data_IF_777028664101
#
_entry.id   IF_777028664101
#
_cell.length_a   1.000
_cell.length_b   1.000
_cell.length_c   1.000
_cell.angle_alpha   90.00
_cell.angle_beta   90.00
_cell.angle_gamma   90.00
#
_symmetry.space_group_name_H-M   'P 1'
#
loop_
_entity.id
_entity.type
_entity.pdbx_description
1 polymer ?
#
# COMPACT_ATOMS: atom_id res chain seq x y z
N UNK A 1 -26.85 -38.20 -22.45
CA UNK A 1 -28.19 -37.74 -21.53
C UNK A 1 -27.62 -38.12 -20.12
N UNK A 2 -27.25 -36.98 -18.89
CA UNK A 2 -26.50 -37.14 -17.98
C UNK A 2 -27.60 -36.19 -16.96
N UNK A 3 -28.44 -36.55 -16.32
CA UNK A 3 -29.25 -36.04 -16.06
C UNK A 3 -28.55 -34.74 -14.87
N UNK A 4 -29.57 -33.42 -15.08
CA UNK A 4 -28.70 -32.51 -13.96
C UNK A 4 -29.49 -32.45 -12.64
N UNK A 5 -28.98 -31.32 -12.20
CA UNK A 5 -28.90 -30.74 -10.79
C UNK A 5 -28.20 -31.11 -9.72
N UNK A 6 -26.99 -30.39 -9.18
CA UNK A 6 -27.44 -29.57 -8.18
C UNK A 6 -26.52 -28.35 -8.37
N UNK A 7 -27.42 -26.94 -7.76
CA UNK A 7 -26.64 -25.78 -7.69
C UNK A 7 -26.16 -25.73 -6.88
N UNK A 8 -24.71 -25.85 -6.95
CA UNK A 8 -23.79 -25.08 -5.83
C UNK A 8 -24.68 -23.85 -5.01
N UNK A 9 -24.46 -23.60 -3.80
CA UNK A 9 -24.93 -22.10 -3.60
C UNK A 9 -23.98 -21.40 -4.10
N UNK A 10 -24.58 -20.04 -4.07
CA UNK A 10 -23.77 -18.60 -4.86
C UNK A 10 -23.88 -17.81 -3.34
N UNK A 11 -22.18 -18.29 -2.95
CA UNK A 11 -21.79 -17.65 -1.94
C UNK A 11 -21.43 -15.97 -2.35
N UNK A 12 -22.33 -15.38 -1.18
CA UNK A 12 -22.30 -13.37 -1.06
C UNK A 12 -21.52 -12.95 -2.37
N UNK A 13 -21.99 -13.13 -3.21
CA UNK A 13 -22.73 -11.42 -4.28
C UNK A 13 -23.42 -10.29 -2.50
N UNK A 14 -22.31 -10.16 -1.87
CA UNK A 14 -21.84 -8.46 -1.23
C UNK A 14 -23.02 -7.79 -1.89
N UNK A 15 -24.34 -7.40 -2.00
CA UNK A 15 -24.76 -6.37 -2.60
C UNK A 15 -23.78 -5.10 -2.24
N UNK A 16 -23.08 -4.60 -2.58
CA UNK A 16 -22.32 -3.10 -2.36
C UNK A 16 -23.47 -2.07 -2.89
N UNK A 17 -23.77 -1.46 -1.78
CA UNK A 17 -25.00 -0.74 -1.72
C UNK A 17 -25.36 0.38 -3.08
N UNK A 18 -26.86 0.97 -3.08
CA UNK A 18 -27.23 1.40 -3.78
C UNK A 18 -26.41 2.94 -3.40
N UNK A 19 -25.42 3.35 -2.94
CA UNK A 19 -25.01 4.98 -2.54
C UNK A 19 -24.51 5.17 -3.57
N UNK A 20 -23.69 6.37 -3.64
CA UNK A 20 -23.44 7.54 -4.30
C UNK A 20 -21.57 7.02 -4.50
N UNK A 21 -21.08 6.34 -5.47
CA UNK A 21 -19.86 5.50 -5.92
C UNK A 21 -18.51 6.98 -5.21
N UNK A 22 -17.93 6.03 -4.22
CA UNK A 22 -16.46 7.03 -3.80
C UNK A 22 -15.99 7.20 -5.24
N UNK A 23 -15.34 8.78 -5.24
CA UNK A 23 -14.74 9.19 -6.29
C UNK A 23 -13.14 8.72 -5.83
N UNK A 24 -12.14 8.34 -7.04
CA UNK A 24 -11.66 7.74 -6.71
C UNK A 24 -10.23 7.96 -8.04
N UNK A 25 -8.85 8.64 -7.79
CA UNK A 25 -8.12 9.22 -8.09
C UNK A 25 -6.91 8.20 -8.04
N UNK A 26 -5.99 7.77 -9.23
CA UNK A 26 -4.58 6.94 -9.30
C UNK A 26 -3.88 8.36 -9.47
N UNK A 27 -3.13 8.79 -9.17
CA UNK A 27 -1.51 9.04 -9.31
C UNK A 27 -0.23 8.88 -9.92
N UNK A 28 0.28 8.70 -10.73
CA UNK A 28 1.59 8.09 -10.93
C UNK A 28 2.73 9.16 -10.87
N UNK A 29 3.33 9.18 -9.76
CA UNK A 29 4.60 9.86 -9.69
C UNK A 29 5.68 9.42 -9.88
N UNK A 30 6.54 9.25 -9.09
CA UNK A 30 8.56 8.18 -9.51
C UNK A 30 8.23 6.58 -9.18
N UNK A 31 6.94 6.45 -9.88
CA UNK A 31 6.51 4.93 -9.57
C UNK A 31 6.84 3.65 -10.79
N UNK A 32 6.64 2.94 -10.71
CA UNK A 32 7.09 1.66 -11.48
C UNK A 32 5.56 1.21 -12.56
N UNK A 33 4.29 1.77 -12.06
CA UNK A 33 3.33 1.13 -12.06
C UNK A 33 2.97 -0.27 -11.45
N UNK A 34 3.73 -0.98 -10.63
CA UNK A 34 3.73 -1.93 -10.01
C UNK A 34 1.81 -2.23 -9.36
N UNK A 35 2.03 -1.06 -8.43
CA UNK A 35 1.19 -0.59 -7.35
C UNK A 35 -0.14 -0.75 -7.92
N UNK A 36 -0.48 -0.06 -9.24
CA UNK A 36 -1.58 0.19 -10.14
C UNK A 36 -1.61 -1.58 -10.68
N UNK A 37 -0.70 -2.25 -11.17
CA UNK A 37 -1.07 -3.58 -11.33
C UNK A 37 -1.74 -4.52 -10.15
N UNK A 38 -0.55 -4.22 -9.23
CA UNK A 38 -1.18 -5.38 -8.18
C UNK A 38 -2.95 -5.44 -7.93
N UNK A 39 -3.20 -3.69 -8.31
CA UNK A 39 -4.80 -3.76 -7.79
C UNK A 39 -5.68 -4.61 -8.83
N UNK A 40 -5.31 -4.57 -10.23
CA UNK A 40 -5.66 -4.77 -11.15
C UNK A 40 -5.98 -6.51 -11.12
N UNK A 41 -4.64 -7.02 -10.86
CA UNK A 41 -4.72 -8.48 -10.46
C UNK A 41 -5.74 -8.98 -9.46
N UNK A 42 -6.72 -8.15 -9.03
CA UNK A 42 -7.91 -8.85 -8.41
C UNK A 42 -8.67 -9.36 -9.11
N UNK A 43 -8.16 -10.08 -10.08
CA UNK A 43 -9.02 -10.81 -11.80
C UNK A 43 -10.44 -10.66 -11.20
N UNK A 44 -11.05 -11.82 -10.31
CA UNK A 44 -12.46 -12.07 -10.71
C UNK A 44 -13.60 -11.13 -9.81
N UNK A 45 -12.61 -10.10 -8.51
CA UNK A 45 -13.30 -9.26 -8.32
C UNK A 45 -13.01 -7.74 -8.83
N UNK A 46 -12.06 -7.43 -9.60
CA UNK A 46 -11.89 -6.35 -9.85
C UNK A 46 -13.01 -5.68 -10.39
N UNK A 47 -13.88 -6.34 -11.43
CA UNK A 47 -15.40 -5.65 -12.00
C UNK A 47 -16.23 -5.16 -10.31
N UNK A 48 -16.17 -5.88 -9.82
CA UNK A 48 -17.23 -5.54 -8.30
C UNK A 48 -16.15 -4.47 -7.60
N UNK A 49 -14.74 -4.27 -7.83
CA UNK A 49 -14.37 -3.00 -6.94
C UNK A 49 -14.69 -1.72 -8.03
N UNK A 50 -14.82 -1.61 -9.40
CA UNK A 50 -15.08 -0.93 -10.61
C UNK A 50 -16.41 -0.11 -10.26
N UNK A 51 -17.46 -1.50 -9.70
CA UNK A 51 -18.73 -1.34 -9.26
C UNK A 51 -18.79 -0.27 -8.65
N UNK A 52 -17.93 -0.84 -7.44
CA UNK A 52 -17.72 0.18 -6.27
C UNK A 52 -17.50 1.16 -5.70
N UNK A 53 -16.25 1.47 -6.79
CA UNK A 53 -15.70 3.00 -6.81
C UNK A 53 -15.76 3.57 -8.34
N UNK A 54 -15.67 4.79 -7.96
CA UNK A 54 -15.64 5.65 -9.57
C UNK A 54 -13.90 6.28 -9.48
N UNK A 55 -13.83 6.02 -10.67
CA UNK A 55 -12.29 6.08 -11.08
C UNK A 55 -12.13 7.51 -11.81
N UNK A 56 -12.11 8.31 -11.10
CA UNK A 56 -12.12 9.80 -12.07
C UNK A 56 -10.95 10.39 -12.25
N UNK A 57 -9.92 10.03 -12.17
CA UNK A 57 -8.53 10.79 -12.41
C UNK A 57 -7.63 9.85 -12.24
N UNK A 58 -6.70 10.14 -13.12
CA UNK A 58 -5.38 9.10 -13.04
C UNK A 58 -5.08 8.68 -14.83
N UNK A 59 -4.41 9.20 -15.72
CA UNK A 59 -4.04 9.23 -17.11
C UNK A 59 -3.75 7.81 -17.41
N UNK A 60 -3.35 6.98 -16.77
CA UNK A 60 -3.12 5.32 -16.86
C UNK A 60 -4.04 4.76 -16.96
N UNK A 61 -5.70 5.52 -16.49
CA UNK A 61 -6.80 5.00 -16.91
C UNK A 61 -8.05 5.59 -17.40
N UNK A 62 -7.54 6.98 -17.13
CA UNK A 62 -8.77 8.00 -17.41
C UNK A 62 -8.33 9.35 -18.37
N UNK A 63 -9.04 9.30 -19.25
CA UNK A 63 -9.01 10.66 -20.57
C UNK A 63 -9.40 11.71 -19.75
N UNK A 64 -8.77 11.63 -18.78
CA UNK A 64 -9.36 13.02 -18.03
C UNK A 64 -7.60 14.14 -17.53
N UNK A 65 -7.45 15.44 -18.30
CA UNK A 65 -6.66 16.36 -17.93
C UNK A 65 -6.63 17.70 -17.09
N UNK A 66 -7.81 17.71 -16.36
CA UNK A 66 -8.29 18.25 -15.35
C UNK A 66 -8.48 17.50 -13.89
N UNK A 67 -7.56 17.60 -12.99
CA UNK A 67 -8.00 16.72 -11.78
C UNK A 67 -9.01 17.52 -11.23
N UNK A 68 -10.25 16.39 -10.25
CA UNK A 68 -11.41 16.87 -10.41
C UNK A 68 -11.23 16.53 -8.59
N UNK A 69 -12.20 17.06 -7.93
CA UNK A 69 -12.21 16.85 -6.16
C UNK A 69 -12.57 15.36 -6.42
N UNK A 70 -11.85 14.75 -4.91
CA UNK A 70 -11.87 12.97 -4.97
C UNK A 70 -12.09 12.76 -3.33
N UNK A 71 -13.03 11.49 -3.11
CA UNK A 71 -13.03 10.91 -2.27
C UNK A 71 -11.92 10.73 -1.69
N UNK A 72 -11.16 10.15 -2.36
CA UNK A 72 -9.84 8.95 -1.31
C UNK A 72 -8.81 9.21 -3.02
N UNK A 73 -7.51 9.63 -3.15
CA UNK A 73 -6.40 9.78 -4.47
C UNK A 73 -5.56 8.86 -3.22
N UNK A 74 -5.28 7.74 -4.07
CA UNK A 74 -4.20 7.01 -4.28
C UNK A 74 -2.48 7.02 -5.23
N UNK A 75 -1.62 7.46 -4.12
CA UNK A 75 -0.57 8.19 -4.93
C UNK A 75 0.31 7.08 -4.83
N UNK A 76 0.75 6.71 -5.94
CA UNK A 76 2.01 5.53 -6.15
C UNK A 76 3.10 6.91 -6.80
N UNK A 77 4.51 5.92 -6.02
CA UNK A 77 5.29 6.59 -6.42
C UNK A 77 6.24 7.37 -5.37
N UNK A 78 7.70 7.41 -5.45
CA UNK A 78 8.25 9.01 -4.82
C UNK A 78 7.79 10.10 -5.27
N UNK A 79 8.51 11.12 -4.83
CA UNK A 79 8.62 12.51 -5.43
C UNK A 79 9.92 12.90 -5.54
N UNK A 80 10.59 13.37 -6.83
CA UNK A 80 11.59 13.99 -7.33
C UNK A 80 11.26 15.78 -6.97
N UNK A 81 12.18 15.97 -6.12
CA UNK A 81 12.28 17.39 -5.80
C UNK A 81 13.16 18.35 -6.96
N UNK A 82 13.11 18.12 -8.23
CA UNK A 82 14.09 18.56 -9.00
C UNK A 82 13.13 18.29 -9.96
N UNK A 83 11.77 18.12 -9.85
CA UNK A 83 10.97 18.01 -11.11
C UNK A 83 9.48 18.62 -10.49
N UNK A 84 9.43 19.93 -11.12
CA UNK A 84 8.40 20.84 -10.99
C UNK A 84 7.06 20.20 -10.94
N UNK A 85 7.04 19.56 -12.47
CA UNK A 85 5.42 18.65 -12.52
C UNK A 85 5.18 18.30 -11.38
N UNK A 86 5.49 17.18 -10.62
CA UNK A 86 5.34 16.26 -10.01
C UNK A 86 5.30 16.74 -8.19
N UNK A 87 5.97 17.89 -8.26
CA UNK A 87 5.68 18.92 -6.78
C UNK A 87 3.97 19.06 -7.26
N UNK A 88 3.58 20.41 -8.12
CA UNK A 88 3.00 20.63 -8.12
C UNK A 88 1.85 19.48 -8.65
N UNK A 89 1.76 18.66 -8.91
CA UNK A 89 0.77 17.20 -9.16
C UNK A 89 0.60 16.92 -7.76
N UNK A 90 1.30 16.57 -6.84
CA UNK A 90 1.53 15.88 -5.39
C UNK A 90 0.34 17.26 -4.81
N UNK A 91 0.95 18.40 -4.37
CA UNK A 91 0.02 19.54 -3.71
C UNK A 91 -1.40 19.69 -4.35
N UNK A 92 -1.62 19.61 -5.43
CA UNK A 92 -2.96 19.71 -5.74
C UNK A 92 -3.92 18.90 -6.08
N UNK A 93 -3.15 17.15 -5.67
CA UNK A 93 -3.61 16.15 -4.82
C UNK A 93 -4.09 15.89 -3.89
N UNK A 94 -3.49 17.15 -2.91
CA UNK A 94 -3.26 17.02 -1.87
C UNK A 94 -4.74 17.97 -1.26
N UNK A 95 -4.70 19.20 -2.02
CA UNK A 95 -6.07 19.50 -1.69
C UNK A 95 -7.22 19.37 -2.27
N UNK A 96 -7.19 18.97 -3.35
CA UNK A 96 -8.51 17.93 -3.95
C UNK A 96 -8.91 16.85 -3.57
N UNK A 97 -8.49 16.44 -2.32
CA UNK A 97 -8.49 14.66 -1.94
C UNK A 97 -9.11 15.15 -0.21
N UNK A 98 -10.28 14.66 -0.04
CA UNK A 98 -10.27 14.15 1.36
C UNK A 98 -9.38 13.23 2.13
N UNK A 99 -9.47 11.93 1.35
CA UNK A 99 -8.17 11.03 2.03
C UNK A 99 -6.95 11.25 1.22
N UNK A 100 -5.86 11.30 1.28
CA UNK A 100 -4.52 10.82 0.97
C UNK A 100 -3.46 9.89 1.04
N UNK A 101 -3.69 8.53 0.29
CA UNK A 101 -3.66 7.09 0.11
C UNK A 101 -2.13 7.05 -0.49
N UNK A 102 -0.85 6.97 0.47
CA UNK A 102 0.49 6.04 -0.42
C UNK A 102 0.41 4.92 -0.35
N UNK A 103 0.34 5.01 -1.81
CA UNK A 103 -0.23 3.48 -2.23
C UNK A 103 1.56 3.04 -3.02
N UNK A 104 1.76 1.88 -2.45
CA UNK A 104 3.18 1.39 -2.24
C UNK A 104 4.13 2.37 -1.26
N UNK A 105 5.50 1.46 -1.32
CA UNK A 105 6.65 1.62 -0.64
C UNK A 105 7.22 2.83 -0.93
N UNK A 106 6.80 3.02 -2.66
CA UNK A 106 7.78 4.05 -3.02
C UNK A 106 6.84 5.45 -2.49
N UNK A 107 5.98 5.48 -2.44
CA UNK A 107 5.36 7.07 -1.94
C UNK A 107 4.89 6.92 -0.42
N UNK A 108 5.65 5.91 0.06
CA UNK A 108 4.79 5.65 1.51
C UNK A 108 5.81 5.96 2.50
N UNK A 109 7.44 5.25 1.84
CA UNK A 109 8.88 5.35 2.77
C UNK A 109 9.98 5.54 1.77
N UNK A 110 9.68 5.67 0.36
CA UNK A 110 10.71 6.47 -0.51
C UNK A 110 11.11 4.98 -1.56
N UNK A 111 11.01 3.97 -0.45
CA UNK A 111 11.85 2.52 -1.26
C UNK A 111 12.47 2.79 -1.46
N UNK A 112 13.16 2.18 -2.85
CA UNK A 112 14.22 2.15 -3.50
C UNK A 112 14.81 3.40 -4.06
N UNK A 113 13.68 4.27 -4.24
CA UNK A 113 14.00 5.72 -5.07
C UNK A 113 15.48 6.14 -4.02
N UNK A 114 15.51 5.95 -2.68
CA UNK A 114 16.19 6.82 -1.93
C UNK A 114 17.79 6.32 -1.71
N UNK A 115 17.92 5.57 -3.27
CA UNK A 115 19.06 5.31 -3.54
C UNK A 115 19.67 6.36 -5.02
N UNK A 116 18.29 6.75 -5.43
CA UNK A 116 18.63 7.71 -6.05
C UNK A 116 20.03 8.88 -5.87
N UNK A 117 20.70 9.32 -7.38
CA UNK A 117 21.68 9.98 -6.86
C UNK A 117 21.76 10.90 -7.80
N UNK A 118 20.88 10.50 -9.14
CA UNK A 118 21.75 11.75 -10.23
C UNK A 118 22.50 11.12 -11.09
N UNK A 119 23.19 12.29 -11.72
CA UNK A 119 24.04 12.02 -12.68
C UNK A 119 23.91 10.86 -14.09
N UNK A 120 22.48 10.77 -14.14
CA UNK A 120 21.83 9.60 -15.43
C UNK A 120 21.18 10.75 -16.22
N UNK A 121 21.60 10.17 -17.64
CA UNK A 121 20.91 11.06 -19.07
C UNK A 121 19.18 11.04 -18.70
N UNK A 122 18.60 12.08 -19.92
CA UNK A 122 18.71 12.61 -19.78
C UNK A 122 18.69 14.13 -19.14
N UNK A 123 18.60 13.96 -17.78
CA UNK A 123 17.83 14.73 -16.47
C UNK A 123 19.02 14.53 -15.49
N UNK A 124 20.47 14.51 -15.91
CA UNK A 124 21.47 14.40 -14.69
C UNK A 124 21.49 15.27 -13.25
N UNK A 125 20.22 16.02 -12.92
CA UNK A 125 19.81 17.12 -11.71
C UNK A 125 18.97 16.14 -11.36
N UNK A 126 17.98 15.10 -11.87
CA UNK A 126 17.14 14.64 -10.87
C UNK A 126 17.54 13.43 -9.96
N UNK A 127 17.95 13.93 -8.68
CA UNK A 127 18.76 13.20 -7.75
C UNK A 127 18.10 13.01 -6.33
N UNK A 128 16.93 13.54 -6.17
CA UNK A 128 16.45 13.64 -4.87
C UNK A 128 14.77 13.23 -4.95
N UNK A 129 15.07 12.26 -4.38
CA UNK A 129 13.54 11.34 -3.95
C UNK A 129 12.99 11.53 -2.72
N UNK A 130 12.16 11.82 -2.17
CA UNK A 130 11.07 11.51 -1.36
C UNK A 130 10.14 10.69 -1.12
N UNK A 131 9.64 10.06 -0.20
CA UNK A 131 8.35 9.82 0.13
C UNK A 131 7.49 10.88 0.75
N UNK A 132 6.29 10.62 0.44
CA UNK A 132 4.77 11.70 -0.04
C UNK A 132 4.62 12.52 1.23
N UNK A 133 5.17 11.91 2.61
CA UNK A 133 4.99 12.46 3.83
C UNK A 133 5.65 13.72 4.17
N UNK A 134 6.98 13.94 3.54
CA UNK A 134 8.15 15.17 3.68
C UNK A 134 7.61 16.11 2.71
N UNK A 135 6.48 16.18 1.68
CA UNK A 135 5.35 17.30 1.56
C UNK A 135 4.56 17.84 1.58
N UNK A 136 3.38 16.51 1.91
CA UNK A 136 2.23 16.30 2.15
C UNK A 136 1.89 16.03 3.50
N UNK A 137 0.66 16.11 4.06
CA UNK A 137 0.08 15.51 4.86
C UNK A 137 -0.60 13.91 4.45
N UNK A 138 -0.32 12.87 4.60
CA UNK A 138 -0.29 11.49 4.30
C UNK A 138 -1.47 10.98 5.20
N UNK A 139 -2.90 10.33 4.47
CA UNK A 139 -3.94 10.15 5.87
C UNK A 139 -3.57 8.96 6.00
N UNK A 140 -2.96 8.42 5.14
CA UNK A 140 -3.08 6.65 4.94
C UNK A 140 -1.62 6.01 4.32
N UNK A 141 -1.04 4.63 4.51
CA UNK A 141 -0.11 4.51 3.61
C UNK A 141 0.14 3.08 3.56
N UNK A 142 -0.22 2.28 2.65
CA UNK A 142 -0.30 0.96 2.00
C UNK A 142 1.15 0.73 1.68
N UNK A 143 1.82 -0.31 2.81
CA UNK A 143 3.21 -0.99 2.41
C UNK A 143 3.78 -1.97 1.23
N UNK A 144 4.35 -2.14 0.70
CA UNK A 144 4.63 -3.53 -0.43
C UNK A 144 5.38 -2.66 -1.67
N UNK A 145 6.29 -3.81 -2.21
CA UNK A 145 6.32 -3.34 -3.19
C UNK A 145 6.81 -4.81 -4.20
N UNK A 146 5.55 -4.94 -4.92
CA UNK A 146 4.28 -3.96 -4.44
C UNK A 146 3.20 -4.48 -3.42
N UNK A 147 2.49 -3.85 -3.05
CA UNK A 147 1.58 -3.89 -1.99
C UNK A 147 0.40 -5.36 -2.73
N UNK A 148 -0.07 -6.26 -1.63
CA UNK A 148 -0.74 -7.22 -2.32
C UNK A 148 -2.00 -7.13 -3.37
N UNK A 149 -2.72 -7.52 -4.35
CA UNK A 149 -3.67 -7.49 -4.69
C UNK A 149 -5.01 -7.63 -3.55
N UNK A 150 -4.67 -8.25 -2.41
CA UNK A 150 -5.91 -8.25 -1.48
C UNK A 150 -6.00 -7.53 -0.42
N UNK A 151 -4.70 -7.25 -0.31
CA UNK A 151 -4.59 -5.66 0.95
C UNK A 151 -5.11 -4.64 0.26
N UNK A 152 -5.08 -4.29 -0.92
CA UNK A 152 -5.39 -3.52 -1.79
C UNK A 152 -7.12 -2.97 -2.04
N UNK A 153 -7.61 -4.36 -2.11
CA UNK A 153 -8.81 -4.83 -2.30
C UNK A 153 -9.49 -4.60 -0.81
N UNK A 154 -9.26 -5.30 0.31
CA UNK A 154 -9.51 -4.86 1.84
C UNK A 154 -9.46 -3.90 2.19
N UNK A 155 -8.58 -2.94 1.81
CA UNK A 155 -8.79 -1.16 2.16
C UNK A 155 -9.55 -0.44 1.30
N UNK A 156 -9.97 -0.56 0.25
CA UNK A 156 -11.22 -0.09 -0.63
C UNK A 156 -12.50 -0.48 0.14
N UNK A 157 -12.82 -1.62 0.08
CA UNK A 157 -14.14 -2.53 0.48
C UNK A 157 -14.09 -1.38 2.07
N UNK A 158 -12.79 -1.64 2.79
CA UNK A 158 -13.22 -0.86 4.60
C UNK A 158 -13.51 0.43 4.39
N UNK A 159 -12.82 1.21 3.32
CA UNK A 159 -12.97 2.66 3.26
C UNK A 159 -14.58 3.07 2.50
N UNK A 160 -15.12 1.83 1.51
CA UNK A 160 -16.57 2.00 1.23
C UNK A 160 -17.34 1.78 2.59
N UNK A 161 -16.74 0.95 3.27
CA UNK A 161 -18.19 0.54 4.67
C UNK A 161 -17.75 1.83 5.90
N UNK A 162 -16.50 2.49 5.54
CA UNK A 162 -16.55 3.26 6.38
C UNK A 162 -15.83 2.63 8.05
N UNK A 163 -15.21 1.22 7.59
CA UNK A 163 -14.74 0.46 8.67
C UNK A 163 -12.96 1.28 9.00
N UNK A 164 -13.33 2.07 10.13
CA UNK A 164 -12.31 2.60 10.67
C UNK A 164 -11.26 1.93 11.27
N UNK A 165 -11.72 0.99 11.85
CA UNK A 165 -11.13 0.11 12.86
C UNK A 165 -10.03 -0.82 12.32
N UNK A 166 -10.32 -0.90 10.90
CA UNK A 166 -9.37 -1.85 9.78
C UNK A 166 -8.79 -1.25 9.26
N UNK A 167 -9.47 0.49 9.39
CA UNK A 167 -8.03 1.29 8.60
C UNK A 167 -6.90 1.88 9.03
N UNK A 168 -7.13 2.00 10.73
CA UNK A 168 -6.36 2.76 11.51
C UNK A 168 -5.15 2.13 11.85
N UNK A 169 -4.61 0.73 11.59
CA UNK A 169 -3.34 0.61 11.13
C UNK A 169 -2.23 1.04 9.58
N UNK A 170 -3.37 1.32 9.17
CA UNK A 170 -2.17 1.95 7.87
C UNK A 170 -2.63 3.53 8.03
N UNK A 171 -3.38 4.36 8.66
CA UNK A 171 -3.00 5.61 9.14
C UNK A 171 -1.69 5.55 10.47
N UNK A 172 -1.68 4.53 11.23
CA UNK A 172 -0.33 5.00 11.64
C UNK A 172 0.63 4.62 10.97
N UNK A 173 0.89 3.69 10.33
CA UNK A 173 1.70 3.87 9.19
C UNK A 173 2.14 4.79 8.41
N UNK A 174 1.64 5.74 7.81
CA UNK A 174 1.88 6.77 7.19
C UNK A 174 2.09 7.32 8.19
N UNK A 175 2.61 7.68 9.34
CA UNK A 175 3.63 8.33 9.96
C UNK A 175 5.19 8.09 9.82
N UNK A 176 5.30 7.01 9.44
CA UNK A 176 6.83 6.49 9.29
C UNK A 176 6.97 7.04 7.42
N UNK A 177 8.11 7.87 7.95
CA UNK A 177 8.36 8.57 6.70
C UNK A 177 10.29 7.42 5.80
N UNK A 178 10.29 6.61 6.91
CA UNK A 178 11.52 6.12 6.05
C UNK A 178 11.46 4.34 6.54
N UNK A 179 11.96 3.37 6.11
CA UNK A 179 12.14 2.41 6.21
C UNK A 179 13.66 1.69 6.10
N UNK A 180 13.95 0.20 6.91
CA UNK A 180 14.68 -0.42 6.20
C UNK A 180 14.78 -1.66 6.59
N UNK A 181 15.39 -2.99 6.64
CA UNK A 181 15.69 -4.06 7.05
C UNK A 181 15.73 -4.02 8.55
N UNK A 182 17.10 -3.37 8.77
CA UNK A 182 17.96 -2.36 10.10
C UNK A 182 16.50 -2.30 11.08
N UNK A 183 15.62 -1.74 10.89
CA UNK A 183 14.02 -1.68 11.62
C UNK A 183 14.06 -2.73 12.82
N UNK A 184 13.93 -4.06 12.28
CA UNK A 184 13.77 -5.24 12.70
C UNK A 184 15.10 -5.01 13.88
N UNK A 185 16.36 -4.70 13.70
CA UNK A 185 17.03 -4.96 14.75
C UNK A 185 16.77 -3.82 15.73
N UNK A 186 17.02 -2.68 15.02
CA UNK A 186 16.33 -1.36 16.36
C UNK A 186 15.04 -1.51 16.95
N UNK A 187 14.63 -1.60 16.49
CA UNK A 187 12.58 -1.83 16.82
C UNK A 187 12.21 -3.62 17.57
N UNK A 188 13.00 -3.98 16.97
CA UNK A 188 12.05 -5.66 17.63
C UNK A 188 13.33 -6.59 18.42
N UNK A 189 14.45 -6.79 17.92
CA UNK A 189 15.67 -7.21 18.23
C UNK A 189 16.36 -6.86 19.56
N UNK A 190 16.65 -5.78 19.64
CA UNK A 190 17.24 -4.63 20.62
C UNK A 190 15.96 -4.04 21.84
N UNK A 191 15.15 -4.36 21.44
CA UNK A 191 13.81 -4.67 22.53
C UNK A 191 13.27 -5.75 23.56
N UNK A 192 13.86 -6.79 22.60
CA UNK A 192 14.12 -8.35 23.36
C UNK A 192 12.69 -8.73 23.27
N UNK A 193 12.09 -8.22 22.28
CA UNK A 193 10.78 -9.08 21.52
C UNK A 193 11.04 -10.21 20.49
N UNK A 194 11.91 -9.86 19.26
CA UNK A 194 12.17 -10.86 18.64
C UNK A 194 11.86 -12.38 19.31
N UNK A 195 10.89 -13.19 18.76
CA UNK A 195 10.87 -14.52 19.19
C UNK A 195 10.94 -15.62 17.52
N UNK A 196 11.60 -15.45 16.92
CA UNK A 196 12.28 -16.01 16.44
C UNK A 196 11.14 -16.67 14.78
N UNK A 197 9.66 -16.47 14.61
CA UNK A 197 8.97 -16.95 14.14
C UNK A 197 9.02 -17.09 12.34
N UNK A 198 10.26 -16.00 11.80
CA UNK A 198 10.32 -16.27 10.06
C UNK A 198 9.27 -15.28 10.00
N UNK A 199 8.42 -14.59 10.35
CA UNK A 199 7.50 -13.74 9.57
C UNK A 199 8.19 -12.67 8.37
N UNK A 200 8.99 -11.91 8.88
CA UNK A 200 9.91 -11.32 8.67
C UNK A 200 10.44 -11.18 6.97
N UNK A 201 11.25 -12.63 7.25
CA UNK A 201 12.41 -13.59 5.91
C UNK A 201 10.97 -13.68 5.05
N UNK A 202 9.44 -14.38 5.14
CA UNK A 202 8.95 -14.65 4.84
C UNK A 202 8.29 -13.80 3.21
N UNK A 203 7.84 -12.60 4.47
CA UNK A 203 7.37 -11.27 4.06
C UNK A 203 8.57 -10.17 3.03
N UNK A 204 9.49 -10.74 3.19
CA UNK A 204 10.38 -9.82 2.34
C UNK A 204 11.10 -10.27 0.84
N UNK A 205 10.04 -9.10 0.06
CA UNK A 205 10.26 -9.56 -1.76
C UNK A 205 11.28 -9.99 -2.59
N UNK A 206 12.31 -9.33 -2.03
CA UNK A 206 13.89 -9.18 -2.65
C UNK A 206 15.18 -10.65 -1.67
N UNK A 207 14.21 -11.31 -1.00
CA UNK A 207 15.11 -12.38 0.20
C UNK A 207 16.28 -11.16 0.63
N UNK A 208 16.08 -10.32 0.89
CA UNK A 208 16.95 -9.80 1.90
C UNK A 208 17.05 -10.26 3.18
N UNK A 209 15.88 -10.71 3.48
CA UNK A 209 15.93 -11.07 5.14
C UNK A 209 15.87 -12.40 5.23
N UNK A 210 17.31 -13.39 5.72
CA UNK A 210 16.84 -14.75 5.96
C UNK A 210 17.09 -14.77 7.56
N UNK A 211 16.75 -16.64 7.94
CA UNK A 211 16.93 -16.74 9.09
C UNK A 211 18.25 -17.56 9.88
N UNK A 212 19.18 -17.16 10.36
CA UNK A 212 19.85 -18.04 11.15
C UNK A 212 20.13 -18.04 12.90
N UNK A 213 19.92 -18.95 13.29
CA UNK A 213 19.83 -19.94 14.20
C UNK A 213 18.63 -19.09 15.09
N UNK A 214 17.85 -18.90 14.48
CA UNK A 214 16.53 -18.43 14.97
C UNK A 214 16.27 -17.13 15.18
N UNK A 215 17.58 -16.36 14.37
CA UNK A 215 17.08 -14.79 14.38
C UNK A 215 17.34 -14.43 12.92
N UNK A 216 16.93 -13.25 12.65
CA UNK A 216 16.45 -12.87 11.04
C UNK A 216 18.16 -12.10 10.80
N UNK A 217 18.51 -12.91 9.79
CA UNK A 217 19.80 -12.70 9.39
C UNK A 217 19.58 -11.33 8.09
N UNK A 218 20.23 -10.21 7.99
CA UNK A 218 19.79 -8.97 6.79
C UNK A 218 20.77 -9.05 5.77
N UNK A 219 20.96 -8.73 4.75
CA UNK A 219 21.70 -8.51 3.65
C UNK A 219 21.28 -7.19 2.90
N UNK A 220 22.14 -6.17 3.00
CA UNK A 220 21.95 -4.37 2.58
C UNK A 220 21.72 -4.30 1.19
N UNK A 221 22.66 -5.04 0.95
CA UNK A 221 22.99 -4.95 -1.38
C UNK A 221 21.37 -6.23 -2.18
N UNK A 222 20.53 -6.33 -1.50
CA UNK A 222 19.14 -6.78 -1.44
C UNK A 222 18.34 -5.74 -1.14
N UNK A 223 18.21 -5.09 -0.04
CA UNK A 223 17.67 -4.59 0.72
C UNK A 223 17.04 -3.40 -0.41
N UNK A 224 15.53 -2.88 -0.27
CA UNK A 224 14.46 -1.84 -1.19
C UNK A 224 14.09 -1.04 -0.44
N UNK A 225 14.64 -0.94 1.05
CA UNK A 225 14.07 -0.31 2.00
C UNK A 225 12.47 -0.31 2.06
N UNK A 226 11.90 -0.91 1.82
CA UNK A 226 10.39 -1.22 1.73
C UNK A 226 9.16 -1.45 2.77
N UNK A 227 10.11 -1.72 4.18
CA UNK A 227 9.66 -1.74 4.98
C UNK A 227 8.70 -3.06 5.67
N UNK A 228 8.68 -3.81 4.52
CA UNK A 228 7.62 -4.63 4.72
C UNK A 228 8.16 -5.79 5.60
N UNK A 229 9.23 -6.37 5.95
CA UNK A 229 10.08 -6.88 7.21
C UNK A 229 9.31 -6.55 8.79
N UNK A 230 9.19 -4.95 8.60
CA UNK A 230 8.93 -4.59 10.48
C UNK A 230 7.35 -4.17 10.43
N UNK A 231 6.70 -4.06 9.10
CA UNK A 231 5.34 -4.49 9.04
C UNK A 231 4.81 -5.07 9.40
N UNK A 232 5.43 -6.80 8.31
CA UNK A 232 4.55 -7.68 8.65
C UNK A 232 5.17 -8.69 10.29
N UNK A 233 5.82 -7.71 10.84
CA UNK A 233 6.51 -8.66 12.26
C UNK A 233 4.90 -8.59 13.12
N UNK A 234 5.04 -9.49 13.69
CA UNK A 234 3.97 -10.13 14.76
C UNK A 234 4.00 -9.54 16.00
N UNK A 235 5.43 -8.71 16.02
CA UNK A 235 5.81 -7.71 17.05
C UNK A 235 6.29 -6.61 16.64
N UNK A 236 5.53 -5.92 15.84
CA UNK A 236 5.84 -4.35 15.57
C UNK A 236 4.46 -3.83 16.07
N UNK A 237 3.38 -4.49 15.32
CA UNK A 237 2.21 -4.32 16.33
C UNK A 237 1.02 -5.69 15.77
N UNK A 238 0.16 -5.60 16.50
CA UNK A 238 -0.51 -6.81 16.53
C UNK A 238 -2.37 -6.15 16.69
N UNK A 239 -2.67 -6.54 15.63
CA UNK A 239 -4.20 -6.40 15.43
C UNK A 239 -5.51 -7.76 16.25
N UNK A 240 -5.05 -7.99 17.60
CA UNK A 240 -5.70 -8.91 17.69
C UNK A 240 -7.12 -9.26 18.00
N UNK A 241 -8.24 -8.35 18.01
CA UNK A 241 -9.47 -7.78 17.93
C UNK A 241 -10.07 -8.32 16.87
N UNK A 242 -9.36 -7.44 15.60
CA UNK A 242 -9.44 -7.99 14.00
C UNK A 242 -9.07 -9.41 13.80
N UNK A 243 -8.21 -10.11 14.10
CA UNK A 243 -7.92 -11.12 13.73
C UNK A 243 -8.83 -12.08 14.25
N UNK A 244 -9.28 -11.77 15.34
CA UNK A 244 -10.08 -13.07 16.21
C UNK A 244 -11.41 -12.78 15.42
N UNK A 245 -11.83 -11.75 15.20
CA UNK A 245 -13.45 -11.59 14.27
C UNK A 245 -13.24 -12.04 13.16
N UNK A 246 -12.17 -11.99 11.65
CA UNK A 246 -12.47 -12.47 11.16
C UNK A 246 -11.93 -14.35 11.03
N UNK A 247 -11.26 -14.34 12.00
CA UNK A 247 -10.77 -16.35 12.35
C UNK A 247 -12.82 -16.58 12.98
N UNK A 248 -13.84 -15.80 13.79
CA UNK A 248 -14.49 -16.33 14.00
C UNK A 248 -14.35 -17.05 15.21
N UNK A 249 -13.46 -16.38 16.14
CA UNK A 249 -13.23 -16.83 17.74
C UNK A 249 -13.77 -16.20 18.77
N UNK A 250 -14.69 -15.37 18.44
CA UNK A 250 -15.83 -14.58 19.76
C UNK A 250 -16.84 -15.34 19.66
N UNK A 251 -17.45 -16.17 19.30
CA UNK A 251 -18.83 -17.06 19.20
C UNK A 251 -18.70 -17.48 20.48
N UNK A 252 -18.75 -17.42 21.53
CA UNK A 252 -19.36 -17.47 23.13
C UNK A 252 -20.51 -16.77 23.51
#
# INVERSE_FOLDING_TARGET
MVKGDEKSPNKSRSSLSNGKKLKIGYIHLSGCTGDLMSLSENYDDFVDILHAVDIVYGQTLVDNWQMPEMDIVLIEGSVCLEDEHSIKELKEAREKSKLLVALGSCAATGGFTVYAKGGQQAQPQHSSFLALQHLVKVDMAIPGCPPSPEIIKKILLAAVNNDMDYLAPFMDFAKNEEACGCDLQKKIINQSICIGCGACAAACPTRAMTMKEGRPSFNCDRCVKCGLCYYQCTRSWWPIDEIKKELGLWEE
#
